data_IF_060785537193
#
_entry.id   IF_060785537193
#
_cell.length_a   1.000
_cell.length_b   1.000
_cell.length_c   1.000
_cell.angle_alpha   90.00
_cell.angle_beta   90.00
_cell.angle_gamma   90.00
#
_symmetry.space_group_name_H-M   'P 1'
#
loop_
_entity.id
_entity.type
_entity.pdbx_description
1 polymer ?
#
# COMPACT_ATOMS: atom_id res chain seq x y z
N UNK A 1 -9.72 8.70 16.07
CA UNK A 1 -8.68 7.83 15.58
C UNK A 1 -8.25 7.89 14.42
N UNK A 2 -7.54 7.60 14.00
CA UNK A 2 -6.36 7.41 12.86
C UNK A 2 -6.77 7.64 11.49
N UNK A 3 -6.44 8.14 10.48
CA UNK A 3 -7.22 8.58 9.22
C UNK A 3 -6.28 7.97 8.66
N UNK A 4 -6.97 6.68 7.57
CA UNK A 4 -6.30 5.71 6.88
C UNK A 4 -6.70 5.33 5.60
N UNK A 5 -5.67 5.67 4.49
CA UNK A 5 -5.83 5.49 2.93
C UNK A 5 -5.56 4.66 2.17
N UNK A 6 -5.83 3.79 1.64
CA UNK A 6 -5.71 2.09 1.02
C UNK A 6 -5.37 3.28 -0.42
N UNK A 7 -3.85 3.06 -0.83
CA UNK A 7 -3.56 4.26 -2.04
C UNK A 7 -2.89 2.35 -3.03
N UNK A 8 -3.34 2.67 -4.47
CA UNK A 8 -3.35 1.59 -5.55
C UNK A 8 -3.00 2.39 -6.67
N UNK A 9 -2.08 2.63 -7.17
CA UNK A 9 -1.59 2.66 -8.73
C UNK A 9 -1.83 1.73 -9.52
N UNK A 10 -2.55 2.64 -10.66
CA UNK A 10 -2.84 1.46 -11.43
C UNK A 10 -2.41 2.17 -13.06
N UNK A 11 -2.21 1.68 -13.87
CA UNK A 11 -1.91 1.92 -15.54
C UNK A 11 -2.68 0.96 -17.12
N UNK A 12 -3.45 1.45 -17.17
CA UNK A 12 -4.55 0.53 -18.14
C UNK A 12 -4.43 -1.34 -17.79
N UNK A 13 -4.92 -1.66 -16.20
CA UNK A 13 -5.33 -2.39 -16.17
C UNK A 13 -6.81 -2.30 -15.21
N UNK A 14 -7.60 -2.32 -16.19
CA UNK A 14 -8.98 -1.99 -15.37
C UNK A 14 -9.56 -3.31 -14.57
N UNK A 15 -9.42 -4.73 -15.45
CA UNK A 15 -9.76 -5.53 -14.97
C UNK A 15 -9.12 -6.34 -13.47
N UNK A 16 -7.96 -5.82 -13.30
CA UNK A 16 -7.35 -6.36 -12.34
C UNK A 16 -7.39 -5.03 -11.01
N UNK A 17 -7.62 -4.07 -11.34
CA UNK A 17 -7.61 -2.63 -10.57
C UNK A 17 -9.54 -3.26 -10.10
N UNK A 18 -9.97 -3.39 -11.10
CA UNK A 18 -11.78 -3.95 -10.22
C UNK A 18 -11.77 -5.21 -9.28
N UNK A 19 -11.12 -5.97 -9.31
CA UNK A 19 -10.70 -7.28 -8.55
C UNK A 19 -10.12 -6.17 -6.88
N UNK A 20 -9.32 -5.55 -7.08
CA UNK A 20 -8.57 -5.04 -6.29
C UNK A 20 -9.52 -4.12 -5.41
N UNK A 21 -10.34 -3.55 -5.78
CA UNK A 21 -11.31 -2.05 -5.63
C UNK A 21 -12.70 -2.90 -4.55
N UNK A 22 -12.88 -4.50 -5.20
CA UNK A 22 -13.88 -4.93 -4.76
C UNK A 22 -13.49 -5.56 -3.98
N UNK A 23 -12.10 -6.03 -3.30
CA UNK A 23 -11.05 -6.36 -1.90
C UNK A 23 -10.99 -5.61 -0.95
N UNK A 24 -10.88 -4.52 -1.40
CA UNK A 24 -10.83 -3.39 -0.63
C UNK A 24 -11.97 -3.13 0.12
N UNK A 25 -12.40 -2.85 -0.44
CA UNK A 25 -14.30 -2.96 -0.29
C UNK A 25 -14.65 -3.56 0.39
N UNK A 26 -14.32 -5.49 0.68
CA UNK A 26 -14.88 -6.06 1.66
C UNK A 26 -13.75 -6.35 2.55
N UNK A 27 -13.16 -5.56 2.79
CA UNK A 27 -12.31 -5.16 4.46
C UNK A 27 -13.40 -5.76 5.49
N UNK A 28 -12.88 -6.13 6.58
CA UNK A 28 -13.75 -5.83 7.84
C UNK A 28 -13.76 -5.02 8.23
N UNK A 29 -12.68 -4.25 8.22
CA UNK A 29 -12.23 -2.83 8.78
C UNK A 29 -13.05 -1.71 7.63
N UNK A 30 -13.60 -1.04 7.39
CA UNK A 30 -14.48 -0.70 6.54
C UNK A 30 -13.95 1.18 6.65
N UNK A 31 -13.35 1.45 7.97
CA UNK A 31 -12.90 3.16 8.41
C UNK A 31 -11.95 3.57 8.01
N UNK A 32 -11.65 3.59 6.24
CA UNK A 32 -10.54 3.90 5.12
C UNK A 32 -11.45 4.43 4.33
N UNK A 33 -10.23 5.09 3.57
CA UNK A 33 -10.64 5.98 2.56
C UNK A 33 -9.62 5.40 1.19
N UNK A 34 -10.09 5.19 -0.11
CA UNK A 34 -9.55 4.24 -1.10
C UNK A 34 -8.73 5.47 -2.08
N UNK A 35 -7.29 5.64 -2.42
CA UNK A 35 -6.97 6.65 -3.45
C UNK A 35 -6.48 5.82 -4.86
N UNK A 36 -7.07 5.73 -5.82
CA UNK A 36 -6.65 5.13 -6.84
C UNK A 36 -6.35 6.57 -7.35
N UNK A 37 -4.73 6.16 -7.99
CA UNK A 37 -3.77 6.98 -8.96
C UNK A 37 -3.94 6.40 -9.97
N UNK A 38 -4.42 7.04 -11.14
CA UNK A 38 -4.40 6.51 -12.66
C UNK A 38 -3.08 7.27 -13.12
N UNK A 39 -1.98 6.35 -13.68
CA UNK A 39 -0.94 7.11 -14.67
C UNK A 39 -1.25 7.49 -15.82
N UNK A 40 -2.97 7.85 -16.01
CA UNK A 40 -3.21 8.38 -17.73
C UNK A 40 -3.89 7.15 -18.53
N UNK A 41 -4.55 6.06 -17.88
CA UNK A 41 -5.22 4.86 -18.72
C UNK A 41 -6.00 5.41 -19.31
N UNK A 42 -5.99 4.81 -20.87
CA UNK A 42 -7.10 4.86 -21.86
C UNK A 42 -7.97 3.23 -22.02
N UNK A 43 -7.65 2.72 -21.24
CA UNK A 43 -8.96 1.60 -21.34
C UNK A 43 -10.09 1.87 -20.99
N UNK A 44 -10.47 2.50 -20.16
CA UNK A 44 -12.13 2.99 -19.35
C UNK A 44 -11.80 2.57 -17.78
N UNK A 45 -10.18 2.75 -17.46
CA UNK A 45 -10.26 2.91 -15.97
C UNK A 45 -11.10 4.02 -15.27
N UNK A 46 -10.85 5.29 -15.59
CA UNK A 46 -11.90 6.13 -15.28
C UNK A 46 -13.51 5.79 -14.80
N UNK A 47 -14.29 5.39 -16.18
CA UNK A 47 -15.33 5.00 -16.10
C UNK A 47 -15.52 3.89 -15.19
N UNK A 48 -15.12 3.33 -15.01
CA UNK A 48 -14.77 2.02 -14.07
C UNK A 48 -14.93 2.57 -12.59
N UNK A 49 -13.99 3.46 -12.45
CA UNK A 49 -13.75 3.64 -10.80
C UNK A 49 -15.19 4.38 -10.50
N UNK A 50 -15.43 5.48 -11.36
CA UNK A 50 -16.96 6.08 -11.02
C UNK A 50 -17.84 5.02 -11.13
N UNK A 51 -17.98 3.91 -11.30
CA UNK A 51 -19.07 3.44 -11.56
C UNK A 51 -19.49 2.12 -10.25
N UNK A 52 -18.98 2.40 -8.77
CA UNK A 52 -18.77 1.55 -7.70
C UNK A 52 -19.10 2.69 -7.28
N UNK A 53 -19.78 4.28 -7.18
CA UNK A 53 -20.74 4.90 -6.60
C UNK A 53 -20.17 5.09 -5.24
N UNK A 54 -19.21 4.85 -4.96
CA UNK A 54 -18.87 4.66 -3.35
C UNK A 54 -17.84 5.63 -2.74
N UNK A 55 -18.46 6.71 -2.04
CA UNK A 55 -17.66 8.24 -1.38
C UNK A 55 -16.20 7.93 -0.63
N UNK A 56 -16.17 7.28 -0.23
CA UNK A 56 -14.69 5.92 0.08
C UNK A 56 -14.05 6.45 -1.05
N UNK A 57 -14.07 5.93 -2.45
CA UNK A 57 -12.81 5.81 -3.27
C UNK A 57 -12.84 7.30 -3.80
N UNK A 58 -11.83 7.38 -3.93
CA UNK A 58 -11.21 8.80 -4.42
C UNK A 58 -10.19 9.02 -6.05
N UNK A 59 -10.54 9.16 -6.37
CA UNK A 59 -10.10 9.26 -8.38
C UNK A 59 -8.95 10.06 -8.57
N UNK A 60 -7.73 9.89 -8.53
CA UNK A 60 -7.01 10.67 -9.21
C UNK A 60 -5.82 10.68 -10.33
N UNK A 61 -6.23 11.21 -11.28
CA UNK A 61 -5.71 10.69 -12.48
C UNK A 61 -3.79 11.75 -13.12
N UNK A 62 -2.78 11.13 -13.41
CA UNK A 62 -2.01 11.94 -13.68
C UNK A 62 -1.45 12.67 -14.33
N UNK A 63 -2.48 12.78 -15.60
CA UNK A 63 -2.19 13.28 -16.48
C UNK A 63 -0.90 12.77 -17.76
N UNK A 64 -0.49 12.05 -16.97
CA UNK A 64 0.65 11.13 -17.52
C UNK A 64 1.26 9.84 -16.93
N UNK A 65 1.85 9.26 -17.82
CA UNK A 65 2.20 7.87 -16.96
C UNK A 65 3.35 7.87 -16.40
N UNK A 66 3.60 8.27 -15.02
CA UNK A 66 4.84 8.41 -14.60
C UNK A 66 5.21 6.82 -13.75
N UNK A 67 5.12 6.03 -14.42
CA UNK A 67 5.80 5.06 -13.93
C UNK A 67 5.26 4.76 -12.45
N UNK A 68 5.40 3.23 -11.73
CA UNK A 68 4.92 2.74 -9.91
C UNK A 68 5.27 3.88 -9.42
N UNK A 69 7.11 3.95 -9.34
CA UNK A 69 7.41 4.62 -8.44
C UNK A 69 6.66 6.21 -8.55
N UNK A 70 6.84 7.20 -9.73
CA UNK A 70 6.08 7.86 -9.48
C UNK A 70 4.48 8.16 -9.24
N UNK A 71 3.71 7.69 -9.55
CA UNK A 71 2.38 7.46 -8.64
C UNK A 71 2.29 6.83 -7.32
N UNK A 72 3.41 6.19 -6.85
CA UNK A 72 3.26 6.19 -5.32
C UNK A 72 4.00 7.36 -4.84
N UNK A 73 5.18 7.96 -5.04
CA UNK A 73 5.54 9.14 -4.86
C UNK A 73 3.90 10.14 -5.00
N UNK A 74 3.62 10.39 -5.75
CA UNK A 74 2.12 10.93 -6.16
C UNK A 74 1.00 10.64 -4.90
N UNK A 75 0.90 9.46 -4.58
CA UNK A 75 -0.23 9.18 -4.19
C UNK A 75 0.32 9.38 -2.40
N UNK A 76 1.32 9.02 -2.28
CA UNK A 76 1.93 9.42 -0.57
C UNK A 76 1.94 10.70 -0.36
N UNK A 77 2.24 11.84 -0.91
CA UNK A 77 2.37 12.83 -0.75
C UNK A 77 0.95 13.58 -0.87
N UNK A 78 -0.01 13.09 -1.78
CA UNK A 78 -1.21 13.88 -1.74
C UNK A 78 -1.55 12.90 -0.10
N UNK A 79 -1.66 12.07 0.10
CA UNK A 79 -2.19 11.21 1.66
C UNK A 79 -1.79 12.24 2.64
N UNK A 80 -0.51 12.78 2.69
CA UNK A 80 0.14 13.69 3.71
C UNK A 80 -0.75 15.28 3.65
N UNK A 81 -0.54 15.40 2.23
CA UNK A 81 -1.13 16.67 2.31
C UNK A 81 -2.99 16.44 2.59
N UNK A 82 -3.34 15.82 2.06
CA UNK A 82 -5.30 15.04 3.08
C UNK A 82 -5.46 14.95 4.61
N UNK A 83 -3.95 14.44 4.98
CA UNK A 83 -3.44 14.86 6.54
C UNK A 83 -4.68 13.35 6.66
N UNK A 84 -4.22 12.00 6.26
CA UNK A 84 -4.31 11.24 6.78
C UNK A 84 -2.81 11.08 6.87
N UNK A 85 -3.00 9.91 8.86
CA UNK A 85 -1.64 9.37 9.33
C UNK A 85 -0.88 7.85 8.94
N UNK A 86 -1.86 7.24 8.38
CA UNK A 86 -1.39 5.71 7.72
C UNK A 86 -1.42 5.75 6.17
N UNK A 87 -1.21 5.55 5.09
CA UNK A 87 -1.59 5.29 4.19
C UNK A 87 -0.77 3.76 3.73
N UNK A 88 -1.72 2.78 3.15
CA UNK A 88 -1.60 1.50 2.59
C UNK A 88 -1.39 1.20 1.50
N UNK A 89 -0.03 1.13 0.78
CA UNK A 89 0.51 1.00 -0.04
C UNK A 89 0.05 -0.16 -0.69
N UNK A 90 -0.21 -0.71 -2.39
CA UNK A 90 -0.48 -1.75 -2.81
C UNK A 90 -0.44 -1.47 -4.28
N UNK A 91 -0.15 -2.02 -5.68
CA UNK A 91 -0.54 -2.71 -7.07
C UNK A 91 -1.75 -2.50 -7.28
N UNK A 92 -2.30 -2.32 -8.23
CA UNK A 92 -3.70 -2.85 -8.78
C UNK A 92 -4.11 -4.24 -9.29
N UNK A 93 -2.90 -5.01 -8.86
CA UNK A 93 -3.21 -6.56 -8.92
C UNK A 93 -2.65 -7.28 -7.58
N UNK A 94 -3.07 -6.39 -6.68
CA UNK A 94 -2.91 -7.37 -4.99
C UNK A 94 -4.39 -7.23 -4.60
N UNK A 95 -4.91 -8.31 -4.10
CA UNK A 95 -5.86 -9.08 -3.39
C UNK A 95 -6.01 -9.36 -2.35
N UNK A 96 -5.80 -7.99 -1.34
CA UNK A 96 -5.52 -8.70 0.14
C UNK A 96 -7.09 -9.24 0.54
N UNK A 97 -6.56 -9.94 1.74
CA UNK A 97 -7.82 -10.55 2.74
C UNK A 97 -8.62 -10.35 3.42
N UNK A 98 -9.73 -10.43 3.49
CA UNK A 98 -10.71 -9.65 4.53
C UNK A 98 -10.10 -8.72 5.61
N UNK A 99 -9.28 -9.56 6.30
CA UNK A 99 -9.10 -9.35 7.47
C UNK A 99 -7.37 -8.71 7.61
N UNK A 100 -6.80 -8.11 6.73
CA UNK A 100 -5.45 -7.94 6.48
C UNK A 100 -5.12 -6.31 6.92
N UNK A 101 -6.09 -5.42 6.74
CA UNK A 101 -6.39 -4.61 7.06
C UNK A 101 -6.12 -4.33 8.62
N UNK A 102 -7.08 -5.12 9.36
CA UNK A 102 -7.30 -5.40 10.59
C UNK A 102 -6.16 -5.92 11.27
N UNK A 103 -5.57 -6.50 10.77
CA UNK A 103 -4.18 -7.21 11.35
C UNK A 103 -2.86 -5.75 11.07
N UNK A 104 -2.93 -5.35 10.62
CA UNK A 104 -2.00 -4.34 10.18
C UNK A 104 -2.03 -3.04 11.17
N UNK A 105 -3.30 -2.69 11.54
CA UNK A 105 -4.17 -1.47 12.71
C UNK A 105 -3.66 -2.29 13.71
N UNK A 106 -3.98 -3.70 13.93
CA UNK A 106 -3.40 -4.31 15.63
C UNK A 106 -2.19 -4.35 15.76
N UNK A 107 -1.26 -4.64 14.97
CA UNK A 107 0.16 -4.39 14.69
C UNK A 107 0.86 -3.36 15.06
N UNK A 108 0.23 -2.33 14.24
CA UNK A 108 0.61 -0.84 14.60
C UNK A 108 0.07 -0.43 16.33
N UNK A 109 -1.29 -1.07 16.60
CA UNK A 109 -1.01 -0.74 17.91
C UNK A 109 -0.19 -1.36 19.11
N UNK A 110 -0.06 -2.38 18.84
CA UNK A 110 1.51 -3.38 19.50
C UNK A 110 2.80 -2.72 19.36
N UNK A 111 2.87 -1.96 18.62
CA UNK A 111 3.81 -1.18 18.68
C UNK A 111 3.94 0.33 19.05
N UNK A 112 3.06 0.56 19.43
CA UNK A 112 2.00 1.57 19.94
C UNK A 112 2.63 2.92 19.03
N UNK A 113 2.47 2.90 17.53
CA UNK A 113 2.74 3.23 16.30
C UNK A 113 3.87 4.04 16.18
N UNK A 114 4.71 3.25 16.72
CA UNK A 114 6.76 3.59 16.99
C UNK A 114 6.85 2.20 15.45
N UNK A 115 6.68 2.93 14.33
CA UNK A 115 7.53 2.14 13.58
C UNK A 115 7.02 2.73 11.58
N UNK A 116 7.98 2.49 10.87
CA UNK A 116 7.99 3.79 9.93
C UNK A 116 6.60 2.92 8.79
N UNK A 117 6.93 1.61 8.63
CA UNK A 117 5.89 0.58 7.70
C UNK A 117 6.25 -0.79 8.37
N UNK A 118 4.59 -1.40 7.93
CA UNK A 118 4.56 -2.88 7.88
C UNK A 118 4.09 -3.00 6.65
N UNK A 119 4.49 -4.66 6.50
CA UNK A 119 4.11 -5.42 5.33
C UNK A 119 3.74 -6.71 5.69
N UNK A 120 2.72 -6.78 4.25
CA UNK A 120 1.98 -8.11 4.92
C UNK A 120 2.56 -9.08 4.33
N UNK A 121 2.77 -10.96 4.50
CA UNK A 121 3.18 -11.85 4.04
C UNK A 121 2.64 -11.84 2.58
N UNK A 122 2.99 -12.39 1.35
CA UNK A 122 2.27 -12.11 0.07
C UNK A 122 2.44 -13.10 0.19
N UNK A 123 1.22 -13.94 -0.80
CA UNK A 123 1.33 -15.37 -1.44
C UNK A 123 1.13 -15.27 -2.86
N UNK A 124 1.25 -15.97 -3.89
CA UNK A 124 1.13 -16.07 -5.04
C UNK A 124 -0.32 -16.87 -5.21
N UNK A 125 -0.71 -16.58 -6.79
CA UNK A 125 -1.99 -17.27 -6.80
C UNK A 125 -2.53 -19.13 -6.76
N UNK A 126 -1.13 -19.54 -6.47
CA UNK A 126 -1.28 -20.70 -6.27
C UNK A 126 -1.37 -21.42 -4.70
N UNK A 127 -1.36 -20.05 -4.06
CA UNK A 127 -1.15 -20.14 -1.86
C UNK A 127 0.11 -20.06 -1.91
N UNK A 128 0.86 -19.96 -2.77
CA UNK A 128 2.84 -20.31 -2.31
C UNK A 128 2.84 -19.00 -1.92
N UNK A 129 4.49 -18.60 -1.14
CA UNK A 129 5.21 -17.19 -1.07
C UNK A 129 5.23 -17.12 -2.30
N UNK A 130 5.19 -15.64 -2.50
CA UNK A 130 5.61 -15.07 -3.62
C UNK A 130 7.21 -14.82 -3.39
N UNK A 131 7.48 -15.12 -4.54
CA UNK A 131 8.96 -15.37 -4.24
C UNK A 131 9.37 -13.80 -4.91
N UNK A 132 9.20 -13.23 -5.72
CA UNK A 132 9.38 -12.15 -5.97
C UNK A 132 9.10 -10.85 -4.77
N UNK A 133 8.26 -10.90 -3.69
CA UNK A 133 7.57 -10.02 -2.82
C UNK A 133 8.17 -10.66 -1.73
N UNK A 134 9.13 -11.20 -1.26
CA UNK A 134 10.14 -11.62 -0.25
C UNK A 134 10.78 -10.22 0.27
N UNK A 135 10.10 -10.02 1.38
CA UNK A 135 11.21 -8.79 2.19
C UNK A 135 12.22 -9.26 2.72
N UNK A 136 13.71 -8.24 2.76
CA UNK A 136 14.66 -8.66 2.97
C UNK A 136 14.65 -8.63 4.60
N UNK A 137 14.66 -9.20 5.55
CA UNK A 137 15.42 -9.64 6.44
C UNK A 137 16.47 -8.77 6.97
N UNK A 138 16.55 -8.14 8.76
CA UNK A 138 17.15 -7.26 8.99
C UNK A 138 18.19 -8.24 9.64
N UNK A 139 19.23 -8.49 9.46
CA UNK A 139 20.69 -8.82 10.15
C UNK A 139 20.50 -9.17 11.64
N UNK A 140 20.35 -7.83 12.31
CA UNK A 140 19.78 -7.74 13.61
C UNK A 140 18.82 -8.24 14.50
N UNK A 141 18.05 -8.81 13.34
CA UNK A 141 16.49 -9.24 13.77
C UNK A 141 16.12 -9.97 15.33
N UNK A 142 17.30 -10.73 15.50
CA UNK A 142 17.89 -11.38 16.81
C UNK A 142 17.66 -10.17 18.08
N UNK A 143 17.96 -9.21 17.91
CA UNK A 143 17.95 -7.99 19.13
C UNK A 143 16.51 -7.71 18.84
N UNK A 144 15.62 -8.11 18.38
CA UNK A 144 14.02 -8.07 18.62
C UNK A 144 13.28 -8.92 18.56
N UNK A 145 13.74 -10.03 19.20
CA UNK A 145 13.23 -11.58 19.39
C UNK A 145 11.76 -11.67 20.23
N UNK A 146 11.87 -10.45 20.73
CA UNK A 146 10.56 -10.00 21.99
C UNK A 146 9.37 -9.91 20.50
N UNK A 147 9.42 -9.23 19.62
CA UNK A 147 8.33 -9.01 18.87
C UNK A 147 8.01 -10.03 17.65
N UNK A 148 9.03 -11.11 17.79
CA UNK A 148 8.88 -12.38 16.82
C UNK A 148 7.99 -13.04 17.31
N UNK A 149 7.24 -13.11 19.54
CA UNK A 149 6.54 -13.75 19.89
C UNK A 149 4.63 -13.15 19.08
N UNK A 150 5.15 -12.21 19.07
CA UNK A 150 4.03 -11.34 18.61
C UNK A 150 3.80 -11.64 17.22
N UNK A 151 4.29 -12.09 16.46
CA UNK A 151 4.42 -12.56 15.08
C UNK A 151 4.89 -11.58 13.62
N UNK A 152 6.01 -10.60 14.63
CA UNK A 152 6.64 -9.80 14.05
C UNK A 152 7.81 -9.30 13.69
N UNK A 153 8.50 -9.39 11.91
CA UNK A 153 9.93 -9.82 11.90
C UNK A 153 10.52 -8.16 11.42
N UNK A 154 11.58 -7.51 12.17
CA UNK A 154 12.41 -6.80 11.58
C UNK A 154 13.02 -6.74 9.74
N UNK A 155 12.32 -5.83 9.38
CA UNK A 155 12.78 -5.93 7.98
C UNK A 155 13.70 -4.84 7.37
N UNK A 156 14.68 -4.56 6.50
CA UNK A 156 15.40 -3.57 5.45
C UNK A 156 14.35 -2.72 5.05
N UNK A 157 14.30 -3.82 3.62
CA UNK A 157 12.82 -3.28 2.67
C UNK A 157 11.93 -3.95 2.30
N UNK A 158 10.66 -3.77 1.73
CA UNK A 158 9.78 -4.91 1.52
C UNK A 158 9.65 -4.48 -0.04
N UNK A 159 8.50 -5.29 -0.88
CA UNK A 159 8.07 -4.35 -2.14
C UNK A 159 6.62 -3.60 -1.78
N UNK A 160 6.34 -3.09 -2.70
CA UNK A 160 4.87 -2.09 -2.78
C UNK A 160 3.59 -2.74 -2.73
N UNK A 161 3.90 -4.21 -2.29
CA UNK A 161 2.40 -5.02 -2.23
C UNK A 161 2.52 -5.14 -0.99
N UNK A 162 1.30 -4.10 -0.53
CA UNK A 162 0.30 -4.68 0.81
C UNK A 162 1.85 -3.80 2.01
N UNK A 163 2.05 -2.46 1.95
CA UNK A 163 2.98 -1.54 2.95
C UNK A 163 1.62 -1.05 3.23
N UNK A 164 2.05 -0.62 4.77
CA UNK A 164 1.03 0.17 5.63
C UNK A 164 1.96 1.23 6.39
N UNK A 165 2.65 2.39 5.84
CA UNK A 165 3.40 3.19 6.20
C UNK A 165 2.45 4.78 7.13
N UNK A 166 3.51 4.59 8.18
CA UNK A 166 3.18 5.69 9.29
C UNK A 166 3.52 6.94 8.59
N UNK A 167 3.02 7.73 8.04
CA UNK A 167 2.92 8.81 7.23
C UNK A 167 3.71 10.06 8.34
N UNK A 168 3.72 9.90 9.50
CA UNK A 168 4.47 10.42 10.56
C UNK A 168 6.19 10.63 10.19
N UNK A 169 6.56 9.46 9.81
CA UNK A 169 7.79 9.11 9.94
C UNK A 169 7.91 9.47 8.43
N UNK A 170 6.97 8.87 6.92
CA UNK A 170 7.45 9.33 5.79
C UNK A 170 7.25 11.01 5.81
N UNK A 171 6.99 11.82 6.41
CA UNK A 171 7.30 13.33 6.33
C UNK A 171 8.52 13.92 6.27
N UNK A 172 9.32 12.93 7.14
CA UNK A 172 10.72 13.13 7.57
C UNK A 172 11.81 12.74 6.92
N UNK A 173 11.49 11.58 6.22
CA UNK A 173 12.45 10.58 5.83
C UNK A 173 12.31 10.83 3.71
N UNK A 174 11.62 11.29 3.53
CA UNK A 174 11.20 11.26 2.11
C UNK A 174 10.25 10.98 1.40
N UNK A 175 9.71 11.05 0.39
CA UNK A 175 8.85 10.34 -0.68
C UNK A 175 9.88 9.39 -1.60
N UNK A 176 8.65 8.12 -2.09
CA UNK A 176 9.08 7.17 -2.90
C UNK A 176 10.66 7.93 -4.17
N UNK A 177 11.37 7.49 -4.68
CA UNK A 177 12.36 7.94 -5.48
C UNK A 177 11.33 7.73 -7.06
N UNK A 178 11.24 9.02 -7.10
CA UNK A 178 9.86 8.98 -8.42
C UNK A 178 10.88 8.76 -10.03
N UNK A 179 12.21 9.09 -9.74
CA UNK A 179 13.05 9.05 -11.16
C UNK A 179 12.94 7.61 -11.38
N UNK A 180 12.95 6.51 -10.38
CA UNK A 180 13.17 5.06 -10.34
C UNK A 180 12.36 4.29 -11.84
N UNK A 181 11.11 5.08 -11.78
CA UNK A 181 9.88 4.80 -12.64
C UNK A 181 8.98 3.24 -12.20
N UNK A 182 9.76 2.18 -12.40
CA UNK A 182 9.44 0.95 -12.18
C UNK A 182 10.27 0.19 -11.01
N UNK A 183 11.62 -0.20 -11.43
CA UNK A 183 12.27 -0.64 -11.18
C UNK A 183 13.60 -0.11 -9.59
N UNK A 184 13.67 -0.66 -8.60
CA UNK A 184 14.16 -0.38 -7.39
C UNK A 184 13.49 0.34 -6.57
N UNK A 185 12.31 1.40 -6.47
CA UNK A 185 11.66 2.74 -5.72
C UNK A 185 11.23 1.84 -4.57
N UNK A 186 11.23 0.67 -4.16
CA UNK A 186 10.63 0.23 -3.28
C UNK A 186 12.20 -0.64 -2.24
N UNK A 187 13.46 0.15 -2.63
CA UNK A 187 14.36 -0.50 -1.91
C UNK A 187 15.50 0.46 -1.24
N UNK A 188 14.86 2.11 -1.76
CA UNK A 188 15.70 3.34 -1.32
C UNK A 188 14.64 3.81 0.04
#
# INVERSE_FOLDING_TARGET
MNKIVALVVTYNRKQLLKENIEALLNQNNNEFDILIVDNASTDGTEELVKSFENNRIIYENTGANLGGAGGFNYGVKMSIEKGYDYCWLMDDDTIPKTDSLEKLIENAKKLNDEFSYLCSYVEWTDGKPCKMNMPRIDKNWYQYADKINNGLLKLISCTFVSVFVNLKFAKNQGLPVKEMFIYGDDHE
#
